data_IF_350384774552
#
_entry.id   IF_350384774552
#
_cell.length_a   1.000
_cell.length_b   1.000
_cell.length_c   1.000
_cell.angle_alpha   90.00
_cell.angle_beta   90.00
_cell.angle_gamma   90.00
#
_symmetry.space_group_name_H-M   'P 1'
#
loop_
_entity.id
_entity.type
_entity.pdbx_description
1 polymer ?
#
# COMPACT_ATOMS: atom_id res chain seq x y z
N UNK A 1 -10.58 -8.01 6.50
CA UNK A 1 -9.79 -8.06 7.15
C UNK A 1 -8.89 -6.53 6.95
N UNK A 2 -8.17 -6.76 8.65
CA UNK A 2 -7.18 -5.33 8.36
C UNK A 2 -5.45 -5.83 8.00
N UNK A 3 -5.66 -6.87 8.38
CA UNK A 3 -3.88 -7.43 8.30
C UNK A 3 -3.82 -9.01 7.30
N UNK A 4 -2.73 -9.12 6.88
CA UNK A 4 -2.13 -10.44 6.02
C UNK A 4 -1.34 -11.51 7.32
N UNK A 5 -1.60 -11.38 8.36
CA UNK A 5 -0.68 -11.62 9.50
C UNK A 5 -1.44 -13.23 9.69
N UNK A 6 -0.73 -14.18 10.38
CA UNK A 6 -1.45 -15.52 10.37
C UNK A 6 -1.87 -15.56 11.71
N UNK A 7 -2.74 -14.52 12.51
CA UNK A 7 -3.60 -14.54 13.49
C UNK A 7 -4.71 -14.80 13.83
N UNK A 8 -5.61 -14.34 12.27
CA UNK A 8 -6.95 -14.99 12.17
C UNK A 8 -7.69 -15.81 11.27
N UNK A 9 -8.17 -16.70 11.00
CA UNK A 9 -9.02 -17.57 9.94
C UNK A 9 -9.15 -16.63 8.76
N UNK A 10 -9.52 -15.31 9.00
CA UNK A 10 -10.16 -14.70 7.96
C UNK A 10 -8.94 -13.86 7.20
N UNK A 11 -8.16 -13.59 7.89
CA UNK A 11 -6.45 -13.05 7.04
C UNK A 11 -5.51 -14.37 6.17
N UNK A 12 -5.75 -15.08 7.07
CA UNK A 12 -5.35 -16.36 6.48
C UNK A 12 -5.87 -17.07 5.18
N UNK A 13 -7.31 -16.94 5.14
CA UNK A 13 -8.40 -17.12 4.21
C UNK A 13 -8.07 -16.00 2.70
N UNK A 14 -7.86 -15.01 3.30
CA UNK A 14 -7.33 -14.02 2.33
C UNK A 14 -5.99 -14.14 1.40
N UNK A 15 -5.24 -14.31 2.65
CA UNK A 15 -3.70 -14.36 1.89
C UNK A 15 -3.60 -15.93 1.20
N UNK A 16 -4.27 -17.00 1.37
CA UNK A 16 -3.73 -18.48 0.64
C UNK A 16 -5.11 -17.43 -0.77
N UNK A 17 -5.80 -17.00 -0.96
CA UNK A 17 -6.59 -17.03 -1.74
C UNK A 17 -5.89 -15.95 -2.56
N UNK A 18 -5.44 -15.38 -2.20
CA UNK A 18 -4.64 -14.30 -3.36
C UNK A 18 -3.16 -15.26 -3.91
N UNK A 19 -2.59 -16.08 -2.68
CA UNK A 19 -1.02 -16.20 -3.11
C UNK A 19 -1.73 -17.63 -4.17
N UNK A 20 -2.71 -18.38 -3.73
CA UNK A 20 -3.41 -19.58 -4.60
C UNK A 20 -4.16 -19.65 -5.97
N UNK A 21 -4.93 -18.46 -5.72
CA UNK A 21 -5.92 -18.44 -6.91
C UNK A 21 -5.48 -17.27 -7.86
N UNK A 22 -4.18 -16.79 -7.64
CA UNK A 22 -3.37 -15.58 -8.28
C UNK A 22 -4.73 -14.83 -9.19
N UNK A 23 -5.44 -13.38 -8.84
CA UNK A 23 -6.42 -12.75 -9.24
C UNK A 23 -5.70 -12.09 -9.90
N UNK A 24 -6.28 -11.57 -11.45
CA UNK A 24 -5.88 -10.88 -12.10
C UNK A 24 -5.64 -9.17 -11.18
N UNK A 25 -6.62 -8.84 -10.34
CA UNK A 25 -6.38 -7.21 -9.82
C UNK A 25 -7.29 -7.95 -8.28
N UNK A 26 -6.79 -6.95 -7.53
CA UNK A 26 -7.12 -6.70 -5.86
C UNK A 26 -8.15 -5.64 -6.12
N UNK A 27 -9.17 -6.02 -5.42
CA UNK A 27 -10.13 -4.05 -4.90
C UNK A 27 -9.98 -4.19 -3.05
N UNK A 28 -8.95 -3.11 -2.76
CA UNK A 28 -8.46 -2.79 -2.06
C UNK A 28 -9.57 -2.18 -1.12
N UNK A 29 -10.99 -2.22 -0.36
CA UNK A 29 -11.90 -1.60 -0.11
C UNK A 29 -11.58 -1.12 1.17
N UNK A 30 -10.95 0.49 1.18
CA UNK A 30 -10.68 1.11 2.46
C UNK A 30 -11.71 2.22 3.47
N UNK A 31 -11.93 1.99 4.59
CA UNK A 31 -12.17 3.16 5.42
C UNK A 31 -11.62 4.33 5.58
N UNK A 32 -12.63 5.34 4.50
CA UNK A 32 -11.85 6.58 4.46
C UNK A 32 -11.80 7.75 5.97
N UNK A 33 -12.90 7.22 6.75
CA UNK A 33 -12.93 7.54 8.04
C UNK A 33 -11.61 7.32 9.39
N UNK A 34 -10.84 5.93 8.68
CA UNK A 34 -9.69 5.24 9.56
C UNK A 34 -8.80 4.54 8.68
N UNK A 35 -8.50 6.06 8.13
CA UNK A 35 -7.30 5.76 7.28
C UNK A 35 -6.13 4.97 7.69
N UNK A 36 -5.46 5.25 8.91
CA UNK A 36 -4.15 4.65 9.13
C UNK A 36 -4.19 3.24 9.33
N UNK A 37 -5.28 2.71 9.97
CA UNK A 37 -5.04 1.34 10.65
C UNK A 37 -5.83 0.61 9.27
N UNK A 38 -6.19 1.17 7.96
CA UNK A 38 -6.85 0.39 6.90
C UNK A 38 -5.36 0.31 5.96
N UNK A 39 -5.03 1.31 5.89
CA UNK A 39 -3.46 1.27 5.07
C UNK A 39 -2.42 0.00 5.36
N UNK A 40 -2.74 -0.08 7.13
CA UNK A 40 -1.50 -1.18 6.70
C UNK A 40 -1.67 -2.55 6.36
N UNK A 41 -2.68 -2.95 5.56
CA UNK A 41 -3.12 -3.98 4.68
C UNK A 41 -2.69 -3.65 2.88
N UNK A 42 -2.93 -2.82 3.26
CA UNK A 42 -2.45 -1.98 1.78
C UNK A 42 -0.55 -2.21 1.60
N UNK A 43 0.39 -2.10 2.41
CA UNK A 43 1.36 -2.17 2.41
C UNK A 43 1.63 -3.65 2.27
N UNK A 44 0.96 -4.64 3.16
CA UNK A 44 1.14 -5.74 2.85
C UNK A 44 0.60 -6.15 1.78
N UNK A 45 0.10 -6.21 0.78
CA UNK A 45 -0.32 -6.28 -0.49
C UNK A 45 0.58 -5.56 -1.30
N UNK A 46 1.29 -4.56 -0.87
CA UNK A 46 1.96 -4.25 -1.89
C UNK A 46 3.41 -5.06 -1.94
N UNK A 47 3.82 -5.16 -0.75
CA UNK A 47 4.96 -6.61 -0.62
C UNK A 47 4.52 -8.06 -1.65
N UNK A 48 3.51 -8.20 -1.53
CA UNK A 48 2.76 -9.23 -2.15
C UNK A 48 3.00 -9.39 -3.67
N UNK A 49 3.24 -7.94 -4.20
CA UNK A 49 3.46 -7.30 -5.37
C UNK A 49 2.20 -8.05 -5.87
N UNK A 50 0.90 -7.49 -5.42
CA UNK A 50 -0.41 -7.62 -6.17
C UNK A 50 -0.75 -6.70 -7.29
N UNK A 51 -1.48 -6.80 -8.40
CA UNK A 51 -2.37 -5.67 -8.92
C UNK A 51 -3.31 -5.25 -8.19
N UNK A 52 -3.58 -3.65 -7.87
CA UNK A 52 -4.45 -3.67 -6.98
C UNK A 52 -4.75 -2.13 -7.49
N UNK A 53 -6.42 -1.86 -7.25
CA UNK A 53 -6.75 -0.53 -6.85
C UNK A 53 -7.31 -0.67 -5.81
N UNK A 54 -7.73 0.14 -5.19
CA UNK A 54 -8.02 1.06 -4.04
C UNK A 54 -9.47 1.77 -3.88
N UNK A 55 -10.23 1.29 -2.88
CA UNK A 55 -11.71 1.65 -2.94
C UNK A 55 -11.74 2.79 -1.93
N UNK A 56 -11.49 3.91 -1.64
CA UNK A 56 -11.22 4.82 -0.81
C UNK A 56 -13.18 5.33 -0.08
N UNK A 57 -13.94 4.20 0.82
CA UNK A 57 -15.43 3.98 0.66
C UNK A 57 -15.84 5.28 1.93
N UNK A 58 -16.84 5.19 2.37
CA UNK A 58 -17.46 6.12 3.50
C UNK A 58 -16.26 7.92 3.02
N UNK A 59 -16.22 7.99 1.85
CA UNK A 59 -15.58 9.07 1.83
C UNK A 59 -16.66 10.23 1.91
N UNK A 60 -17.74 10.38 2.21
CA UNK A 60 -18.74 11.04 2.36
C UNK A 60 -18.63 11.17 4.00
N UNK A 61 -18.51 10.18 4.62
CA UNK A 61 -17.95 10.51 5.94
C UNK A 61 -16.73 11.29 6.34
N UNK A 62 -15.69 10.57 5.53
CA UNK A 62 -14.71 12.11 5.65
C UNK A 62 -14.91 13.06 5.30
N UNK A 63 -15.59 13.82 4.52
CA UNK A 63 -15.90 14.57 4.03
C UNK A 63 -16.79 15.76 4.88
N UNK A 64 -17.97 14.88 5.41
CA UNK A 64 -19.18 15.58 6.66
C UNK A 64 -17.89 15.33 8.44
N UNK A 65 -17.25 14.89 8.15
CA UNK A 65 -16.30 15.80 9.17
C UNK A 65 -15.37 16.51 9.32
N UNK A 66 -15.23 17.21 8.08
CA UNK A 66 -14.89 18.47 7.55
C UNK A 66 -13.45 18.09 7.40
N UNK A 67 -12.70 16.96 7.30
CA UNK A 67 -11.26 16.54 7.23
C UNK A 67 -11.46 16.63 5.12
N UNK A 68 -10.01 16.71 4.83
CA UNK A 68 -9.63 16.68 3.86
C UNK A 68 -8.95 15.72 3.50
N UNK A 69 -8.63 15.23 2.12
CA UNK A 69 -7.49 13.99 1.60
C UNK A 69 -7.45 14.16 0.46
N UNK A 70 -5.77 14.27 -0.05
CA UNK A 70 -5.45 14.84 -1.21
C UNK A 70 -5.26 13.92 -1.71
N UNK A 71 -6.12 12.42 -1.58
CA UNK A 71 -6.55 10.98 -2.61
C UNK A 71 -5.25 10.86 -3.55
N UNK A 72 -5.25 11.79 -4.41
CA UNK A 72 -4.25 11.72 -6.14
C UNK A 72 -2.34 11.80 -5.13
N UNK A 73 -2.48 12.81 -4.52
CA UNK A 73 -0.91 12.93 -4.04
C UNK A 73 -0.64 11.29 -3.26
N UNK A 74 -2.16 10.89 -2.14
CA UNK A 74 -1.97 9.49 -1.88
C UNK A 74 -1.41 8.62 -2.43
N UNK A 75 -2.45 8.49 -3.55
CA UNK A 75 -2.27 7.68 -4.76
C UNK A 75 -0.69 7.40 -5.09
N UNK A 76 0.12 8.76 -5.61
CA UNK A 76 1.72 8.49 -6.23
C UNK A 76 2.39 8.48 -4.70
N UNK A 77 2.25 8.31 -3.86
CA UNK A 77 3.26 7.89 -2.87
C UNK A 77 3.01 6.19 -2.49
N UNK A 78 1.39 5.57 -2.16
CA UNK A 78 1.48 4.12 -2.71
C UNK A 78 1.73 3.47 -3.96
N UNK A 79 2.00 4.41 -4.93
CA UNK A 79 2.01 3.57 -6.35
C UNK A 79 0.42 2.94 -6.61
N UNK A 80 -0.51 2.96 -5.85
CA UNK A 80 -1.83 2.60 -6.18
C UNK A 80 -3.12 3.52 -6.67
N UNK A 81 -3.84 2.72 -7.40
CA UNK A 81 -4.61 3.86 -7.91
C UNK A 81 -5.46 3.90 -6.98
N UNK A 82 -6.51 4.95 -6.33
CA UNK A 82 -7.51 5.09 -5.42
C UNK A 82 -8.89 5.73 -6.26
N UNK A 83 -9.78 5.33 -6.17
CA UNK A 83 -10.65 5.95 -6.41
C UNK A 83 -11.78 6.26 -4.99
N UNK A 84 -12.05 7.22 -4.18
CA UNK A 84 -13.39 7.39 -3.69
C UNK A 84 -14.20 7.23 -4.01
N UNK A 85 -14.82 6.34 -3.04
CA UNK A 85 -16.16 5.73 -3.28
C UNK A 85 -17.49 6.06 -1.93
N UNK A 86 -18.51 6.11 -2.34
CA UNK A 86 -19.57 5.87 -1.24
C UNK A 86 -20.85 4.47 -1.64
N UNK A 87 -20.52 3.55 -0.99
CA UNK A 87 -21.12 2.34 -1.64
C UNK A 87 -22.62 2.19 -1.31
N UNK A 88 -22.87 3.27 -0.56
CA UNK A 88 -24.17 3.46 0.44
C UNK A 88 -25.17 4.10 -0.92
N UNK A 89 -24.39 4.90 -1.80
CA UNK A 89 -25.29 5.36 -2.77
C UNK A 89 -24.97 4.87 -3.92
N UNK A 90 -23.97 4.05 -4.50
CA UNK A 90 -23.18 3.87 -5.60
C UNK A 90 -22.38 4.81 -5.94
N UNK A 91 -22.11 5.87 -5.44
CA UNK A 91 -21.15 7.12 -6.04
C UNK A 91 -20.36 6.57 -5.96
N UNK A 92 -19.30 6.81 -7.15
CA UNK A 92 -17.96 6.48 -7.45
C UNK A 92 -17.49 5.16 -7.86
N UNK A 93 -18.51 3.92 -8.01
CA UNK A 93 -18.53 2.75 -8.08
C UNK A 93 -18.58 2.32 -9.68
N UNK A 94 -18.91 3.15 -10.14
CA UNK A 94 -18.53 3.28 -11.62
C UNK A 94 -16.96 3.71 -12.20
N UNK A 95 -16.79 4.69 -11.49
CA UNK A 95 -15.05 4.98 -11.90
C UNK A 95 -14.02 3.79 -11.20
N UNK A 96 -14.35 3.30 -10.27
CA UNK A 96 -13.57 2.27 -9.68
C UNK A 96 -13.59 1.53 -10.45
N UNK A 97 -14.82 0.62 -11.24
CA UNK A 97 -15.08 -0.66 -12.51
C UNK A 97 -14.15 0.23 -13.38
N UNK A 98 -14.35 0.77 -14.10
CA UNK A 98 -13.45 1.70 -15.68
C UNK A 98 -11.85 1.31 -15.11
N UNK A 99 -11.66 2.21 -14.00
CA UNK A 99 -10.49 1.90 -13.57
C UNK A 99 -9.48 0.13 -13.53
N UNK A 100 -10.41 -0.17 -12.91
CA UNK A 100 -10.14 -1.20 -12.65
C UNK A 100 -9.92 -2.37 -14.22
N UNK A 101 -11.03 -2.13 -14.94
CA UNK A 101 -11.07 -2.44 -16.73
C UNK A 101 -10.10 -2.17 -17.26
N UNK A 102 -9.55 -0.71 -16.76
CA UNK A 102 -8.43 -0.16 -17.25
C UNK A 102 -6.97 -0.95 -17.22
N UNK A 103 -7.20 -1.79 -16.10
CA UNK A 103 -5.71 -2.01 -15.77
C UNK A 103 -5.81 -3.77 -16.20
N UNK A 104 -6.99 -4.32 -15.95
CA UNK A 104 -7.19 -6.06 -16.72
C UNK A 104 -6.88 -5.69 -17.92
N UNK A 105 -7.44 -4.86 -18.98
CA UNK A 105 -7.10 -4.99 -20.58
C UNK A 105 -5.52 -4.58 -20.46
N UNK A 106 -5.26 -4.19 -19.98
CA UNK A 106 -3.27 -3.74 -20.15
C UNK A 106 -3.88 -2.65 -20.67
N UNK A 107 -4.37 -2.17 -20.84
CA UNK A 107 -4.71 -0.61 -21.25
C UNK A 107 -3.36 0.16 -20.66
N UNK A 108 -2.34 0.18 -21.05
CA UNK A 108 -1.26 0.89 -20.52
C UNK A 108 -1.85 2.29 -19.86
N UNK A 109 -1.76 2.09 -18.56
CA UNK A 109 -1.86 3.14 -17.68
C UNK A 109 -1.03 4.29 -17.96
N UNK A 110 0.24 3.62 -18.98
CA UNK A 110 1.45 4.39 -19.36
C UNK A 110 1.43 3.86 -20.62
N UNK A 111 1.82 5.51 -21.31
CA UNK A 111 2.30 5.31 -22.82
C UNK A 111 3.55 4.41 -23.03
N UNK A 112 3.93 4.92 -24.37
CA UNK A 112 5.38 4.07 -24.49
C UNK A 112 6.49 4.88 -23.86
N UNK A 113 6.23 5.22 -23.16
CA UNK A 113 7.34 6.21 -22.71
C UNK A 113 7.05 6.29 -20.74
N UNK A 114 6.28 5.38 -20.27
CA UNK A 114 6.04 5.33 -19.14
C UNK A 114 5.20 6.34 -18.26
N UNK A 115 4.24 7.01 -18.88
CA UNK A 115 3.20 8.20 -18.59
C UNK A 115 2.36 7.91 -18.56
N UNK A 116 1.18 8.08 -17.30
CA UNK A 116 -0.09 8.03 -17.29
C UNK A 116 -0.71 8.49 -18.63
N UNK A 117 -1.83 7.42 -19.22
CA UNK A 117 -2.65 8.06 -20.16
C UNK A 117 -3.16 9.54 -19.61
N UNK A 118 -3.23 10.96 -20.74
CA UNK A 118 -4.03 12.13 -20.55
C UNK A 118 -5.54 11.63 -20.24
N UNK A 119 -5.97 10.47 -20.95
CA UNK A 119 -7.33 10.47 -20.58
C UNK A 119 -7.70 9.52 -19.28
N UNK A 120 -7.06 8.92 -19.34
CA UNK A 120 -7.64 8.16 -17.27
C UNK A 120 -7.46 9.55 -16.39
N UNK A 121 -6.22 10.02 -16.27
CA UNK A 121 -5.96 11.69 -16.18
C UNK A 121 -6.86 12.25 -15.86
N UNK A 122 -7.39 12.70 -16.89
CA UNK A 122 -8.75 13.63 -16.81
C UNK A 122 -9.89 13.34 -16.56
N UNK A 123 -10.48 11.79 -16.72
CA UNK A 123 -11.69 11.40 -16.13
C UNK A 123 -11.51 11.08 -14.37
N UNK A 124 -10.28 11.19 -14.21
CA UNK A 124 -10.29 11.01 -13.01
C UNK A 124 -10.25 13.00 -12.38
N UNK A 125 -9.85 13.50 -13.26
CA UNK A 125 -9.72 15.16 -12.82
C UNK A 125 -11.05 15.70 -12.90
N UNK A 126 -11.44 15.47 -14.22
CA UNK A 126 -13.30 15.58 -14.43
C UNK A 126 -14.09 15.20 -12.85
N UNK A 127 -14.06 13.98 -12.64
CA UNK A 127 -14.48 13.63 -11.20
C UNK A 127 -14.33 14.56 -10.27
N UNK A 128 -12.79 14.93 -10.05
CA UNK A 128 -12.45 15.68 -8.91
C UNK A 128 -12.76 17.15 -8.47
N UNK A 129 -13.24 17.74 -10.57
CA UNK A 129 -13.53 19.03 -10.20
C UNK A 129 -15.43 18.58 -9.82
N UNK A 130 -15.62 17.55 -9.55
CA UNK A 130 -17.97 17.75 -9.88
C UNK A 130 -17.76 16.81 -8.22
N UNK A 131 -16.78 16.90 -7.47
CA UNK A 131 -17.11 16.33 -6.30
C UNK A 131 -16.05 16.61 -4.94
N UNK A 132 -15.24 17.88 -5.29
CA UNK A 132 -14.56 18.39 -4.25
C UNK A 132 -15.28 19.85 -4.36
N UNK A 133 -15.93 20.28 -3.73
CA UNK A 133 -16.27 21.76 -3.73
C UNK A 133 -14.84 22.73 -3.16
N UNK A 134 -14.18 23.85 -4.29
CA UNK A 134 -13.26 24.50 -4.17
C UNK A 134 -11.60 24.16 -4.55
N UNK A 135 -12.05 22.81 -5.34
CA UNK A 135 -10.89 22.44 -6.27
C UNK A 135 -9.98 23.57 -7.39
N UNK A 136 -9.52 24.38 -6.78
CA UNK A 136 -9.10 25.09 -7.99
C UNK A 136 -7.76 24.22 -8.59
N UNK A 137 -7.82 23.87 -9.50
CA UNK A 137 -7.15 22.76 -10.51
C UNK A 137 -6.01 23.58 -10.14
N UNK A 138 -5.44 23.56 -9.58
CA UNK A 138 -3.64 23.83 -9.17
C UNK A 138 -3.16 24.26 -10.32
N UNK A 139 -3.03 25.26 -10.98
CA UNK A 139 -1.98 25.57 -12.32
C UNK A 139 -0.95 25.23 -11.10
N UNK A 140 -0.19 23.75 -11.18
CA UNK A 140 0.88 23.57 -11.22
C UNK A 140 1.20 24.10 -12.31
N UNK A 141 2.41 25.10 -12.88
CA UNK A 141 2.77 25.39 -14.16
C UNK A 141 3.70 23.97 -14.37
N UNK A 142 3.84 24.06 -15.80
CA UNK A 142 3.87 22.89 -16.50
C UNK A 142 5.57 23.06 -15.79
N UNK A 143 6.14 22.88 -15.15
CA UNK A 143 7.21 22.06 -15.12
C UNK A 143 7.38 21.21 -14.72
N UNK A 144 8.09 20.57 -15.75
CA UNK A 144 8.56 18.87 -15.73
C UNK A 144 8.32 17.82 -14.91
N UNK A 145 7.08 17.79 -14.22
CA UNK A 145 6.54 16.43 -13.88
C UNK A 145 6.93 15.50 -14.28
N UNK A 146 7.87 15.00 -14.20
CA UNK A 146 8.74 13.87 -14.13
C UNK A 146 7.45 12.52 -13.65
N UNK A 147 6.74 12.26 -14.91
CA UNK A 147 5.78 11.76 -14.63
C UNK A 147 6.26 9.52 -14.07
N UNK A 148 6.24 9.89 -13.41
CA UNK A 148 6.54 8.47 -12.37
C UNK A 148 5.08 7.93 -12.86
N UNK A 149 5.19 6.78 -13.33
CA UNK A 149 3.98 5.94 -14.06
C UNK A 149 3.59 4.85 -12.73
N UNK A 150 2.09 5.25 -12.64
CA UNK A 150 1.49 4.24 -11.35
C UNK A 150 1.63 2.92 -11.35
N UNK A 151 2.56 2.43 -11.97
CA UNK A 151 2.64 0.90 -11.66
C UNK A 151 4.73 1.23 -12.03
N UNK A 152 4.74 1.88 -10.80
CA UNK A 152 6.02 1.71 -10.12
C UNK A 152 6.07 0.31 -9.43
N UNK A 153 6.70 -0.82 -9.20
CA UNK A 153 6.94 -1.70 -8.12
C UNK A 153 7.39 -0.51 -7.23
N UNK A 154 6.58 0.00 -6.73
CA UNK A 154 6.78 0.71 -5.20
C UNK A 154 7.11 -0.34 -4.48
N UNK A 155 8.00 -0.06 -3.39
CA UNK A 155 8.84 -0.98 -2.38
C UNK A 155 8.96 -0.20 -1.41
N UNK A 156 7.86 -0.54 -0.50
CA UNK A 156 8.18 0.26 0.86
C UNK A 156 9.51 0.57 1.53
N UNK A 157 10.08 1.49 2.02
CA UNK A 157 11.45 1.53 2.39
C UNK A 157 11.25 1.35 3.60
N UNK A 158 11.64 -0.36 4.28
CA UNK A 158 11.99 0.00 5.66
C UNK A 158 12.97 0.66 6.59
N UNK A 159 13.53 0.97 5.91
CA UNK A 159 14.99 1.68 6.31
C UNK A 159 16.46 0.57 5.99
N UNK A 160 17.18 1.65 5.95
CA UNK A 160 18.74 1.13 5.58
C UNK A 160 18.89 -0.99 5.94
N UNK A 161 19.19 -0.38 7.48
CA UNK A 161 19.44 -1.98 7.89
C UNK A 161 18.14 -3.31 7.22
N UNK A 162 17.06 -2.72 7.66
CA UNK A 162 15.94 -3.88 7.31
C UNK A 162 15.79 -4.43 5.88
N UNK A 163 16.13 -2.85 4.66
CA UNK A 163 16.47 -3.94 3.89
C UNK A 163 17.53 -4.02 3.52
N UNK A 164 18.69 -4.45 3.57
CA UNK A 164 19.80 -4.96 3.62
C UNK A 164 19.21 -6.36 4.32
N UNK A 165 18.72 -6.66 5.67
CA UNK A 165 18.61 -8.05 5.78
C UNK A 165 17.27 -8.66 5.27
N UNK A 166 16.26 -7.75 4.31
CA UNK A 166 15.33 -8.34 3.05
C UNK A 166 15.67 -8.77 2.16
N UNK A 167 17.02 -8.08 2.05
CA UNK A 167 17.57 -8.11 0.44
C UNK A 167 18.35 -10.03 0.47
N UNK A 168 19.07 -9.99 1.56
CA UNK A 168 19.71 -11.15 1.98
C UNK A 168 19.05 -12.42 2.08
N UNK A 169 17.78 -12.31 2.46
CA UNK A 169 16.89 -13.51 2.50
C UNK A 169 16.41 -13.63 1.58
N UNK A 170 15.53 -12.19 0.60
CA UNK A 170 15.35 -12.34 -0.84
C UNK A 170 16.32 -13.42 -1.73
N UNK A 171 17.14 -13.43 -1.63
CA UNK A 171 18.89 -13.47 -2.21
C UNK A 171 18.46 -15.07 -2.34
N UNK A 172 18.86 -15.80 -1.12
CA UNK A 172 18.62 -16.98 -0.59
C UNK A 172 17.35 -17.75 -1.40
N UNK A 173 16.13 -17.25 -0.87
CA UNK A 173 14.77 -17.33 -1.40
C UNK A 173 14.69 -17.93 -3.02
N UNK A 174 15.49 -16.94 -3.88
CA UNK A 174 15.45 -16.53 -4.77
C UNK A 174 16.48 -17.46 -5.96
N UNK A 175 16.89 -18.79 -5.23
CA UNK A 175 17.47 -19.45 -6.22
C UNK A 175 16.50 -20.81 -6.36
N UNK A 176 15.56 -20.62 -5.97
CA UNK A 176 14.24 -21.81 -6.09
C UNK A 176 13.32 -21.07 -7.26
N UNK A 177 13.63 -22.01 -8.19
CA UNK A 177 12.54 -21.11 -9.44
C UNK A 177 10.94 -21.25 -9.36
N UNK A 178 10.44 -22.47 -8.55
CA UNK A 178 8.93 -22.77 -8.74
C UNK A 178 9.06 -21.35 -6.91
N UNK A 179 9.20 -21.20 -6.67
CA UNK A 179 8.59 -20.05 -5.47
C UNK A 179 8.97 -18.64 -6.52
N UNK A 180 10.16 -18.24 -7.02
CA UNK A 180 10.10 -17.12 -7.69
C UNK A 180 8.96 -16.56 -8.87
N UNK A 181 8.53 -18.52 -9.19
CA UNK A 181 7.43 -17.99 -10.34
C UNK A 181 5.86 -17.95 -9.42
N UNK A 182 5.84 -18.20 -8.42
CA UNK A 182 4.55 -18.29 -7.17
C UNK A 182 4.55 -16.95 -6.48
N UNK A 183 5.81 -16.85 -5.76
CA UNK A 183 5.66 -16.19 -4.82
C UNK A 183 6.49 -14.43 -5.11
N UNK A 184 5.96 -13.46 -4.30
CA UNK A 184 7.29 -12.87 -4.69
C UNK A 184 7.94 -12.71 -3.34
N UNK A 185 8.82 -13.09 -3.91
CA UNK A 185 10.39 -13.33 -2.98
C UNK A 185 10.78 -12.06 -1.96
N UNK A 186 10.26 -10.89 -2.05
CA UNK A 186 10.33 -10.17 -1.36
C UNK A 186 9.43 -10.10 -0.09
N UNK A 187 8.20 -10.66 -0.22
CA UNK A 187 7.14 -10.78 0.63
C UNK A 187 7.66 -11.86 1.36
N UNK A 188 8.10 -13.21 1.10
CA UNK A 188 8.68 -14.34 1.52
C UNK A 188 9.50 -13.79 2.76
N UNK A 189 10.52 -12.98 2.23
CA UNK A 189 11.84 -12.58 3.03
C UNK A 189 11.16 -11.48 4.62
N UNK A 190 10.27 -10.81 4.08
CA UNK A 190 9.55 -10.10 5.15
C UNK A 190 8.87 -10.52 5.97
N UNK A 191 8.16 -11.66 6.07
CA UNK A 191 7.33 -12.59 6.67
C UNK A 191 8.05 -13.82 7.25
N UNK A 192 9.10 -14.06 6.61
CA UNK A 192 10.34 -15.09 7.44
C UNK A 192 10.73 -14.23 8.43
N UNK A 193 11.14 -12.89 8.34
CA UNK A 193 11.71 -11.83 9.44
C UNK A 193 10.62 -11.85 10.20
N UNK A 194 9.69 -11.66 10.24
CA UNK A 194 8.06 -11.05 11.05
C UNK A 194 7.80 -12.83 11.63
N UNK A 195 9.17 -13.59 11.56
CA UNK A 195 8.35 -15.15 12.13
C UNK A 195 7.20 -15.65 11.79
N UNK A 196 6.39 -15.25 10.56
CA UNK A 196 5.37 -16.23 10.41
C UNK A 196 5.80 -17.78 10.12
N UNK A 197 5.03 -18.46 11.09
CA UNK A 197 4.68 -19.57 11.02
C UNK A 197 4.64 -20.84 9.59
N UNK A 198 3.42 -20.07 9.13
CA UNK A 198 2.72 -21.07 7.83
C UNK A 198 3.73 -21.33 6.90
N UNK A 199 4.38 -19.61 6.23
CA UNK A 199 5.62 -19.32 5.33
C UNK A 199 7.01 -20.25 6.12
N UNK A 200 7.27 -20.07 6.74
CA UNK A 200 8.44 -20.86 7.77
C UNK A 200 7.98 -22.37 7.52
N UNK A 201 6.88 -22.80 7.07
CA UNK A 201 6.68 -24.33 7.31
C UNK A 201 6.93 -24.71 5.63
N UNK A 202 6.39 -23.63 4.70
CA UNK A 202 6.75 -23.71 3.39
C UNK A 202 8.10 -23.60 2.92
N UNK A 203 8.97 -22.90 3.78
CA UNK A 203 10.48 -22.16 3.42
C UNK A 203 11.04 -24.04 3.85
N UNK A 204 10.45 -24.64 4.70
CA UNK A 204 11.33 -25.81 5.32
C UNK A 204 11.04 -27.11 3.76
N UNK A 205 9.92 -26.91 2.95
CA UNK A 205 9.68 -27.74 2.19
C UNK A 205 10.66 -27.79 1.06
N UNK A 206 11.56 -26.74 1.27
CA UNK A 206 12.37 -26.45 -0.13
C UNK A 206 13.76 -26.92 -0.17
N UNK A 207 14.54 -27.47 -1.21
CA UNK A 207 15.89 -27.82 -0.95
C UNK A 207 16.66 -27.37 -0.07
N UNK A 208 16.46 -25.71 -0.29
CA UNK A 208 17.69 -25.09 0.65
C UNK A 208 16.93 -24.52 1.59
N UNK A 209 15.77 -25.15 2.13
CA UNK A 209 15.06 -24.37 3.32
C UNK A 209 15.90 -24.25 4.70
N UNK A 210 16.54 -24.85 5.00
CA UNK A 210 17.42 -25.08 6.02
C UNK A 210 18.50 -23.86 5.98
N UNK A 211 18.96 -24.06 4.64
CA UNK A 211 20.38 -22.76 4.72
C UNK A 211 19.26 -21.12 4.67
N UNK A 212 17.83 -20.95 4.23
CA UNK A 212 17.54 -19.78 3.81
C UNK A 212 16.85 -19.52 5.73
N UNK A 213 16.51 -20.35 6.43
CA UNK A 213 15.85 -20.73 7.52
C UNK A 213 17.31 -19.97 8.91
N UNK A 214 18.32 -20.10 8.50
CA UNK A 214 19.73 -20.10 8.86
C UNK A 214 20.14 -18.86 8.60
N UNK A 215 19.84 -18.29 7.31
CA UNK A 215 20.34 -16.68 6.93
C UNK A 215 19.05 -15.66 7.83
N UNK A 216 17.64 -16.35 7.63
CA UNK A 216 16.69 -15.25 8.32
C UNK A 216 16.88 -15.42 9.96
N UNK A 217 17.75 -16.40 10.40
CA UNK A 217 18.03 -16.40 12.13
C UNK A 217 19.39 -15.15 12.49
N UNK A 218 20.14 -15.46 11.53
CA UNK A 218 21.88 -14.43 11.57
C UNK A 218 21.37 -13.35 11.32
N UNK A 219 20.06 -12.63 9.75
CA UNK A 219 19.79 -11.48 9.73
C UNK A 219 19.02 -10.68 11.03
N UNK A 220 18.00 -11.85 11.83
CA UNK A 220 17.53 -11.30 12.65
C UNK A 220 17.99 -11.03 13.94
N UNK A 221 19.33 -11.72 13.85
CA UNK A 221 19.84 -11.35 15.27
C UNK A 221 20.53 -10.22 15.13
N UNK A 222 20.82 -9.90 13.55
CA UNK A 222 22.31 -8.40 13.22
C UNK A 222 20.53 -7.49 13.45
N UNK A 223 19.73 -7.80 13.42
CA UNK A 223 18.51 -6.55 13.28
C UNK A 223 18.76 -6.31 14.68
N UNK A 224 18.37 -7.32 15.74
CA UNK A 224 17.83 -7.29 16.99
C UNK A 224 19.12 -6.31 17.49
N UNK A 225 20.89 -6.53 17.28
CA UNK A 225 21.95 -6.03 17.95
C UNK A 225 22.01 -4.52 17.31
N UNK A 226 21.20 -4.43 16.00
CA UNK A 226 21.61 -2.45 15.80
C UNK A 226 20.05 -2.43 16.09
N UNK A 227 19.43 -1.92 15.74
CA UNK A 227 18.16 -1.33 16.45
C UNK A 227 17.83 -1.64 17.78
N UNK A 228 18.07 -2.69 18.60
CA UNK A 228 17.47 -2.98 19.50
C UNK A 228 16.06 -3.73 19.77
N UNK A 229 15.67 -3.77 18.68
CA UNK A 229 14.89 -3.85 18.21
C UNK A 229 14.02 -5.52 17.41
N UNK A 230 13.03 -6.73 17.83
CA UNK A 230 13.22 -7.37 17.07
C UNK A 230 12.30 -7.34 15.52
N UNK A 231 12.98 -8.01 14.78
CA UNK A 231 12.31 -7.87 13.10
C UNK A 231 10.58 -7.69 12.63
N UNK A 232 9.87 -7.94 13.42
CA UNK A 232 8.71 -7.90 13.49
C UNK A 232 7.96 -7.16 13.69
N UNK A 233 8.78 -6.27 14.85
CA UNK A 233 8.41 -4.80 15.75
C UNK A 233 9.06 -3.78 14.39
N UNK A 234 10.19 -4.06 14.02
CA UNK A 234 11.07 -2.85 13.01
C UNK A 234 10.22 -2.85 11.80
N UNK A 235 9.65 -3.69 11.44
CA UNK A 235 9.33 -3.89 10.37
C UNK A 235 7.71 -3.39 10.38
N UNK A 236 7.01 -3.73 11.92
CA UNK A 236 5.66 -3.34 11.22
C UNK A 236 5.58 -1.08 12.09
N UNK A 237 7.24 -1.18 12.99
CA UNK A 237 7.16 0.43 12.77
C UNK A 237 7.51 1.06 11.75
N UNK A 238 8.14 0.30 11.20
CA UNK A 238 8.55 1.15 9.58
C UNK A 238 7.03 1.00 8.40
N UNK A 239 6.58 0.22 8.41
CA UNK A 239 4.88 0.04 7.62
C UNK A 239 4.07 1.45 8.06
N UNK A 240 4.23 2.26 9.66
CA UNK A 240 3.54 2.74 10.17
C UNK A 240 4.06 4.24 10.02
N UNK A 241 5.09 4.13 10.19
CA UNK A 241 6.06 5.33 9.84
C UNK A 241 6.16 5.77 8.40
N UNK A 242 6.11 5.20 7.51
CA UNK A 242 5.70 5.49 6.66
C UNK A 242 3.94 5.84 5.97
N UNK A 243 2.72 4.91 6.42
CA UNK A 243 1.96 5.28 6.55
C UNK A 243 1.54 6.81 6.93
N UNK A 244 1.94 7.04 8.30
CA UNK A 244 2.09 8.24 9.31
C UNK A 244 2.69 9.16 8.34
N UNK A 245 3.48 9.39 7.77
CA UNK A 245 4.50 10.10 6.72
C UNK A 245 3.82 10.55 5.45
N UNK A 246 3.13 9.35 4.96
CA UNK A 246 1.94 10.02 3.56
C UNK A 246 0.63 10.36 4.68
N UNK A 247 0.04 9.91 5.20
CA UNK A 247 -1.32 10.54 5.58
C UNK A 247 -0.53 12.15 6.14
N UNK A 248 0.24 12.67 7.15
CA UNK A 248 0.77 13.86 7.25
C UNK A 248 0.80 14.67 5.90
N UNK A 249 1.74 14.31 4.70
CA UNK A 249 1.48 15.26 3.49
C UNK A 249 0.27 15.38 2.52
N UNK A 250 -0.95 14.43 3.29
CA UNK A 250 -2.12 14.49 2.41
C UNK A 250 -3.58 14.54 2.98
N UNK A 251 -3.26 14.27 4.25
CA UNK A 251 -4.53 14.55 5.06
C UNK A 251 -4.48 15.83 5.89
N UNK A 252 -5.81 16.66 6.17
CA UNK A 252 -5.39 17.84 6.93
C UNK A 252 -7.38 17.49 7.47
N UNK A 253 -6.51 17.55 8.93
CA UNK A 253 -7.82 17.17 10.41
C UNK A 253 -8.05 18.76 10.60
N UNK A 254 -9.09 19.42 9.71
CA UNK A 254 -9.53 20.58 10.40
C UNK A 254 -9.77 20.64 11.66
N UNK A 255 -10.43 19.67 12.78
CA UNK A 255 -10.53 19.87 14.28
C UNK A 255 -10.01 20.07 14.74
N UNK A 256 -8.61 20.06 14.76
CA UNK A 256 -7.42 19.98 15.47
C UNK A 256 -7.36 21.92 15.45
N UNK A 257 -7.27 22.62 14.04
CA UNK A 257 -7.07 23.63 13.92
C UNK A 257 -8.10 25.19 14.93
N UNK A 258 -9.28 24.19 14.58
CA UNK A 258 -10.43 25.00 16.06
C UNK A 258 -11.08 24.84 17.06
N UNK A 259 -9.52 23.94 17.48
CA UNK A 259 -9.30 23.79 18.73
C UNK A 259 -8.01 24.92 19.60
N UNK A 260 -7.22 25.06 18.38
CA UNK A 260 -6.44 26.11 18.74
C UNK A 260 -6.78 27.61 18.61
N UNK A 261 -7.78 27.76 17.62
CA UNK A 261 -7.97 29.34 17.92
C UNK A 261 -9.30 29.71 18.70
N UNK A 262 -9.75 28.36 19.02
CA UNK A 262 -11.02 29.04 19.98
C UNK A 262 -9.91 29.19 21.93
N UNK A 263 -8.59 28.52 22.02
CA UNK A 263 -7.80 28.82 22.92
C UNK A 263 -7.34 29.97 22.79
N UNK A 264 -6.88 30.36 21.31
CA UNK A 264 -6.19 31.98 21.17
C UNK A 264 -7.41 32.87 21.35
N UNK A 265 -8.38 32.57 21.68
CA UNK A 265 -9.32 33.93 22.06
C UNK A 265 -10.01 33.96 23.29
N UNK A 266 -9.67 32.95 24.01
CA UNK A 266 -9.76 32.53 25.32
C UNK A 266 -8.77 33.20 26.12
N UNK A 267 -7.96 33.62 25.73
CA UNK A 267 -7.02 34.01 26.59
C UNK A 267 -6.26 35.56 26.04
#
# INVERSE_FOLDING_TARGET
TYSLSAYSPEEMYVRHHIIDETPDIVINVVDSSNLERNLYLTTQLIDMNVRMVMALNMYDELEASGNTLDYMKLSELFGVPMVPTVSRTGKGIEDLFHVVISIYEGADFLDQKGKVRTEVLNDLREWHREYVPGYTGGAHKEEEVRHHGFYRHIHINHGPELERSIEEVKRVISENEDIRHKYSTRFLAIKLLENDPDLEMLIKTLPNGKEIIDVRDQESRRIRDVLNEDCDQAITDAKYGFISGALKETFVDNHLDKEHTTRVIDS
#
